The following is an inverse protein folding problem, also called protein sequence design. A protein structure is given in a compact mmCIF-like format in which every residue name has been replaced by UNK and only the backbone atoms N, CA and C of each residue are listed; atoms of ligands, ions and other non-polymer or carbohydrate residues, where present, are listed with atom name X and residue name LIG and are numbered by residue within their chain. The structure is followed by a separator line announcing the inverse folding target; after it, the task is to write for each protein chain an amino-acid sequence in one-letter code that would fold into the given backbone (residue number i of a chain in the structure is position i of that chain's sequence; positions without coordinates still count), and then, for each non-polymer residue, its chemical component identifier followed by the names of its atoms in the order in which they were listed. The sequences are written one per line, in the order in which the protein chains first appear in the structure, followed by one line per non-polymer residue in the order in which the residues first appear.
data_IF_076014932955
#
_entry.id   IF_076014932955
#
_cell.length_a   1.000
_cell.length_b   1.000
_cell.length_c   1.000
_cell.angle_alpha   90.00
_cell.angle_beta   90.00
_cell.angle_gamma   90.00
#
_symmetry.space_group_name_H-M   'P 1'
#
loop_
_entity.id
_entity.type
_entity.pdbx_description
1 polymer ?
#
# COMPACT_ATOMS: atom_id res chain seq x y z
N UNK A 1 11.24 7.59 15.73
CA UNK A 1 12.15 7.07 15.10
C UNK A 1 12.39 8.77 14.31
N UNK A 2 11.03 9.52 14.53
CA UNK A 2 11.91 11.19 13.53
C UNK A 2 12.78 11.98 14.48
N UNK A 3 13.27 11.46 15.56
CA UNK A 3 14.48 12.29 16.12
C UNK A 3 15.86 12.13 15.42
N UNK A 4 15.90 11.08 14.91
CA UNK A 4 17.22 11.27 13.62
C UNK A 4 17.15 11.33 12.19
N UNK A 5 15.89 12.20 11.75
CA UNK A 5 15.62 12.53 10.27
C UNK A 5 15.11 14.32 10.35
N UNK A 6 16.13 14.44 9.47
CA UNK A 6 16.43 15.65 9.13
C UNK A 6 14.96 16.07 7.88
N UNK A 7 14.33 14.94 7.50
CA UNK A 7 13.18 15.64 6.70
C UNK A 7 12.63 14.49 6.69
N UNK A 8 10.84 14.34 6.57
CA UNK A 8 10.34 13.10 6.12
C UNK A 8 9.42 13.27 4.63
N UNK A 9 9.38 12.01 4.15
CA UNK A 9 8.10 12.65 3.04
C UNK A 9 6.95 11.26 3.66
N UNK A 10 6.02 11.71 3.50
CA UNK A 10 4.64 10.59 3.06
C UNK A 10 3.83 10.96 2.20
N UNK A 11 3.64 9.87 1.27
CA UNK A 11 3.19 9.33 0.24
C UNK A 11 1.77 8.71 0.59
N UNK A 12 0.58 9.52 0.07
CA UNK A 12 -1.00 9.65 0.12
C UNK A 12 -1.20 9.54 -1.07
N UNK A 13 -2.38 8.81 -0.63
CA UNK A 13 -3.78 8.33 -1.65
C UNK A 13 -5.06 8.11 -1.12
N UNK A 14 -6.41 8.13 -1.61
CA UNK A 14 -7.64 7.80 -0.99
C UNK A 14 -7.20 6.43 -0.82
N UNK A 15 -7.59 5.95 0.20
CA UNK A 15 -7.41 4.87 1.04
C UNK A 15 -8.12 3.22 -0.08
N UNK A 16 -9.58 3.84 -0.72
CA UNK A 16 -9.97 3.00 -2.19
C UNK A 16 -8.93 2.89 -3.25
N UNK A 17 -7.99 3.66 -3.46
CA UNK A 17 -6.85 3.81 -4.09
C UNK A 17 -5.70 2.72 -4.10
N UNK A 18 -5.24 3.11 -2.55
CA UNK A 18 -4.43 2.30 -2.28
C UNK A 18 -4.52 0.64 -2.16
N UNK A 19 -6.02 0.62 -1.53
CA UNK A 19 -6.51 -1.09 -1.91
C UNK A 19 -6.46 -1.67 -3.20
N UNK A 20 -6.57 -0.99 -3.94
CA UNK A 20 -7.23 -1.29 -5.58
C UNK A 20 -5.66 -1.95 -6.31
N UNK A 21 -4.67 -0.85 -6.11
CA UNK A 21 -3.43 -0.98 -6.11
C UNK A 21 -2.64 -2.27 -5.57
N UNK A 22 -2.81 -2.33 -4.44
CA UNK A 22 -2.77 -3.53 -3.27
C UNK A 22 -3.18 -4.91 -3.91
N UNK A 23 -4.07 -4.70 -4.43
CA UNK A 23 -5.33 -5.55 -5.20
C UNK A 23 -4.25 -6.27 -6.62
N UNK A 24 -4.05 -5.30 -7.80
CA UNK A 24 -3.81 -5.11 -8.64
C UNK A 24 -2.05 -5.50 -8.24
N UNK A 25 -1.58 -5.21 -7.82
CA UNK A 25 -0.05 -5.76 -7.29
C UNK A 25 -0.33 -7.30 -6.89
N UNK A 26 -0.92 -7.76 -5.93
CA UNK A 26 -1.34 -9.13 -5.40
C UNK A 26 -1.27 -9.87 -7.15
N UNK A 27 -1.82 -9.42 -7.38
CA UNK A 27 -2.02 -10.23 -8.99
C UNK A 27 -0.83 -10.16 -9.97
N UNK A 28 -0.25 -9.16 -9.42
CA UNK A 28 1.13 -8.71 -10.59
C UNK A 28 1.90 -9.90 -9.82
N UNK A 29 2.31 -9.99 -8.88
CA UNK A 29 3.16 -11.50 -7.79
C UNK A 29 2.30 -12.47 -8.30
N UNK A 30 1.54 -12.79 -7.87
CA UNK A 30 1.02 -14.31 -8.10
C UNK A 30 1.20 -14.40 -9.62
N UNK A 31 1.25 -14.10 -10.69
CA UNK A 31 1.59 -14.25 -12.07
C UNK A 31 2.73 -14.59 -12.11
N UNK A 32 3.60 -13.84 -11.31
CA UNK A 32 4.96 -13.89 -11.29
C UNK A 32 5.89 -15.08 -10.09
N UNK A 33 5.96 -14.01 -9.57
CA UNK A 33 7.25 -14.56 -7.97
C UNK A 33 6.00 -15.62 -6.77
N UNK A 34 5.18 -15.71 -7.31
CA UNK A 34 4.12 -16.69 -6.16
C UNK A 34 4.45 -17.95 -6.87
N UNK A 35 4.59 -18.42 -8.29
CA UNK A 35 4.69 -19.65 -8.73
C UNK A 35 5.75 -20.01 -8.98
N UNK A 36 6.91 -19.68 -8.19
CA UNK A 36 8.87 -20.14 -7.91
C UNK A 36 7.54 -21.54 -6.42
N UNK A 37 8.26 -22.32 -6.67
CA UNK A 37 7.58 -23.87 -5.48
C UNK A 37 8.22 -23.18 -4.61
N UNK A 38 9.24 -22.13 -4.10
CA UNK A 38 10.27 -21.78 -2.54
C UNK A 38 9.52 -20.79 -2.39
N UNK A 39 8.64 -20.01 -3.32
CA UNK A 39 8.24 -18.80 -2.68
C UNK A 39 7.12 -18.91 -1.27
N UNK A 40 7.75 -18.15 -0.11
CA UNK A 40 6.58 -18.49 1.12
C UNK A 40 4.70 -18.56 0.55
N UNK A 41 4.50 -17.80 -0.99
CA UNK A 41 3.03 -17.36 -1.40
C UNK A 41 3.01 -18.28 -2.54
N UNK A 42 3.30 -19.00 -2.62
CA UNK A 42 3.25 -20.24 -3.50
C UNK A 42 1.83 -21.03 -3.39
N UNK A 43 0.91 -21.23 -2.38
CA UNK A 43 0.04 -21.48 -2.11
C UNK A 43 -1.19 -20.10 -2.92
N UNK A 44 -1.18 -19.10 -3.00
CA UNK A 44 -1.89 -18.28 -3.39
C UNK A 44 -2.09 -18.58 -5.35
N UNK A 45 -0.65 -19.21 -5.78
CA UNK A 45 -0.76 -19.12 -7.06
C UNK A 45 -1.88 -19.91 -7.96
N UNK A 46 -2.43 -20.81 -7.17
CA UNK A 46 -3.31 -21.95 -7.22
C UNK A 46 -4.68 -21.48 -7.60
N UNK A 47 -4.77 -20.16 -6.44
CA UNK A 47 -6.19 -19.78 -6.45
C UNK A 47 -6.85 -19.19 -8.07
N UNK A 48 -7.80 -19.23 -8.25
CA UNK A 48 -8.47 -18.22 -9.23
C UNK A 48 -8.59 -16.70 -9.20
N UNK A 49 -8.79 -15.99 -10.62
CA UNK A 49 -9.02 -14.95 -10.23
C UNK A 49 -9.31 -14.32 -9.26
N UNK A 50 -11.03 -14.62 -9.16
CA UNK A 50 -12.28 -14.01 -7.96
C UNK A 50 -11.92 -14.52 -6.97
N UNK A 51 -11.19 -15.50 -6.59
CA UNK A 51 -10.69 -16.29 -5.07
C UNK A 51 -9.55 -15.49 -4.50
N UNK A 52 -8.41 -15.01 -5.53
CA UNK A 52 -7.27 -14.31 -5.52
C UNK A 52 -7.38 -12.79 -4.84
N UNK A 53 -8.88 -11.96 -6.14
CA UNK A 53 -9.53 -10.55 -5.38
C UNK A 53 -9.97 -10.70 -4.06
N UNK A 54 -10.88 -12.03 -3.82
CA UNK A 54 -11.24 -11.74 -2.34
C UNK A 54 -10.33 -12.24 -1.18
N UNK A 55 -9.18 -13.26 -1.47
CA UNK A 55 -8.11 -13.03 -0.78
C UNK A 55 -7.09 -11.85 -0.40
N UNK A 56 -7.11 -11.11 -1.86
CA UNK A 56 -6.24 -9.81 -1.66
C UNK A 56 -7.32 -8.75 -0.59
N UNK A 57 -8.54 -8.89 -0.97
CA UNK A 57 -9.70 -7.48 -0.37
C UNK A 57 -9.70 -8.22 1.27
N UNK A 58 -9.71 -9.39 1.59
CA UNK A 58 -9.38 -9.51 2.90
C UNK A 58 -7.96 -9.42 3.91
N UNK A 59 -7.12 -9.82 3.56
CA UNK A 59 -5.33 -9.19 4.01
C UNK A 59 -5.91 -7.71 3.69
N UNK A 60 -6.08 -6.88 2.32
CA UNK A 60 -6.28 -5.68 3.33
C UNK A 60 -7.16 -5.22 4.40
N UNK A 61 -8.25 -5.30 4.50
CA UNK A 61 -9.02 -5.38 5.10
C UNK A 61 -9.16 -5.51 6.76
N UNK A 62 -8.41 -6.71 6.67
CA UNK A 62 -7.78 -6.83 8.52
C UNK A 62 -6.50 -6.90 8.34
N UNK A 63 -5.72 -6.40 7.81
CA UNK A 63 -4.20 -6.50 8.02
C UNK A 63 -3.53 -4.74 7.40
N UNK A 64 -3.82 -4.88 6.25
CA UNK A 64 -2.75 -3.39 5.72
C UNK A 64 -3.75 -2.06 6.14
N UNK A 65 -5.33 -2.11 5.62
CA UNK A 65 -6.17 -0.86 5.95
C UNK A 65 -6.18 -0.59 7.15
N UNK A 66 -6.31 -1.64 8.71
CA UNK A 66 -6.44 -1.11 9.79
C UNK A 66 -4.92 -0.70 10.05
N UNK A 67 -3.95 -1.36 9.39
CA UNK A 67 -2.14 -0.32 10.05
C UNK A 67 -2.10 0.78 9.09
N UNK A 68 -2.95 0.80 8.08
CA UNK A 68 -2.92 1.99 7.29
C UNK A 68 -3.67 2.92 8.29
N UNK A 69 -4.52 3.05 8.61
CA UNK A 69 -5.45 3.76 9.66
C UNK A 69 -5.21 3.91 11.13
N UNK A 70 -4.68 2.77 11.93
CA UNK A 70 -4.49 2.92 13.20
C UNK A 70 -2.95 3.21 13.43
N UNK A 71 -2.00 3.35 12.66
CA UNK A 71 -0.58 3.17 12.78
C UNK A 71 0.02 4.28 11.99
N UNK A 72 -0.14 4.10 10.43
CA UNK A 72 0.60 4.76 9.41
C UNK A 72 -0.39 6.25 9.18
N UNK A 73 -1.59 6.64 8.94
CA UNK A 73 -2.32 7.50 8.73
C UNK A 73 -1.68 8.63 9.68
N UNK A 74 -1.98 8.27 11.00
CA UNK A 74 -2.04 9.55 11.94
C UNK A 74 -0.61 9.64 12.18
N UNK A 75 0.43 9.32 11.51
CA UNK A 75 2.17 10.05 11.19
C UNK A 75 1.77 11.02 10.15
N UNK A 76 1.11 10.81 9.60
CA UNK A 76 1.02 11.87 8.41
C UNK A 76 1.42 13.63 8.51
N UNK A 77 0.47 14.11 9.81
CA UNK A 77 0.93 15.37 10.38
C UNK A 77 2.48 15.83 10.74
N UNK A 78 3.24 14.63 10.76
CA UNK A 78 4.80 15.09 11.14
C UNK A 78 5.40 14.69 10.27
N UNK A 79 4.67 14.86 9.03
CA UNK A 79 6.15 14.76 7.31
C UNK A 79 6.62 16.13 7.28
N UNK A 80 7.87 16.47 6.76
CA UNK A 80 8.04 17.12 6.18
C UNK A 80 7.57 17.35 4.80
N UNK A 81 7.10 16.76 4.06
CA UNK A 81 6.79 16.60 2.82
C UNK A 81 5.27 15.65 2.80
N UNK A 82 4.12 15.98 2.26
CA UNK A 82 3.24 14.88 1.85
C UNK A 82 3.43 15.14 0.26
N UNK A 83 3.02 14.23 -0.46
CA UNK A 83 2.92 13.65 -1.84
C UNK A 83 1.70 13.05 -2.01
N UNK A 84 0.28 13.77 -2.43
CA UNK A 84 -0.59 12.69 -2.79
C UNK A 84 -0.67 12.27 -4.11
N UNK A 85 -1.38 11.05 -4.53
CA UNK A 85 -1.43 10.09 -5.65
C UNK A 85 -2.79 10.32 -6.10
N UNK A 86 -2.82 10.59 -7.36
CA UNK A 86 -4.52 9.77 -7.89
C UNK A 86 -4.25 8.54 -7.87
N UNK A 87 -5.37 7.75 -8.42
CA UNK A 87 -5.72 6.48 -9.01
C UNK A 87 -4.33 6.19 -10.21
N UNK A 88 -4.19 6.54 -10.90
CA UNK A 88 -3.27 6.11 -12.30
C UNK A 88 -1.48 6.39 -11.59
N UNK A 89 -1.60 6.78 -9.95
CA UNK A 89 -0.40 6.93 -9.66
C UNK A 89 0.84 8.46 -9.86
N UNK A 90 0.07 9.16 -10.58
CA UNK A 90 0.36 10.38 -10.77
C UNK A 90 0.35 11.62 -9.63
N UNK A 91 1.31 12.19 -9.52
CA UNK A 91 1.09 13.04 -8.14
C UNK A 91 0.30 13.83 -8.47
N UNK A 92 -1.08 14.40 -7.72
CA UNK A 92 -1.88 15.80 -7.93
C UNK A 92 -1.68 16.59 -6.87
N UNK A 93 -1.04 16.69 -5.64
CA UNK A 93 -0.92 17.53 -4.96
C UNK A 93 0.62 17.71 -3.87
N UNK A 94 1.38 18.56 -3.70
CA UNK A 94 2.26 18.16 -3.17
C UNK A 94 2.66 19.31 -1.84
N UNK A 95 2.87 19.00 -0.77
CA UNK A 95 2.41 20.19 0.31
C UNK A 95 3.40 20.09 1.19
N UNK A 96 4.60 20.85 1.18
CA UNK A 96 5.30 21.40 2.08
C UNK A 96 5.53 21.97 3.33
N UNK A 97 5.52 21.79 4.01
CA UNK A 97 5.72 22.16 5.97
C UNK A 97 6.83 23.68 6.10
N UNK A 98 6.15 24.68 5.97
CA UNK A 98 6.49 26.09 6.28
C UNK A 98 7.53 25.77 7.26
N UNK A 99 9.02 26.00 7.84
CA UNK A 99 9.45 26.11 8.67
C UNK A 99 9.19 27.33 9.13
#
# INVERSE_FOLDING_TARGET
VSDYFDFSIYIDADESVIRDWYIERFHALRRTVFQDPQSFFRHFAELSDDEATEVARGIWAEINGRNLSDNIAPTKSRASLVINKGANHRVTDVQLRKL
#
